data_IF_285710265818
#
_entry.id   IF_285710265818
#
_cell.length_a   1.000
_cell.length_b   1.000
_cell.length_c   1.000
_cell.angle_alpha   90.00
_cell.angle_beta   90.00
_cell.angle_gamma   90.00
#
_symmetry.space_group_name_H-M   'P 1'
#
loop_
_entity.id
_entity.type
_entity.pdbx_description
1 polymer ?
#
# COMPACT_ATOMS: atom_id res chain seq x y z
N UNK A 1 3.44 -16.89 12.91
CA UNK A 1 3.69 -16.55 13.90
C UNK A 1 4.17 -15.00 13.20
N UNK A 2 4.14 -13.52 14.00
CA UNK A 2 5.16 -12.25 12.99
C UNK A 2 6.57 -12.44 13.93
N UNK A 3 7.25 -11.82 13.00
CA UNK A 3 8.83 -11.95 12.89
C UNK A 3 9.34 -11.35 14.14
N UNK A 4 10.40 -11.53 15.26
CA UNK A 4 10.88 -10.95 16.02
C UNK A 4 11.43 -9.43 15.20
N UNK A 5 11.70 -9.24 13.93
CA UNK A 5 11.87 -7.68 13.32
C UNK A 5 10.76 -7.21 13.42
N UNK A 6 9.42 -7.31 13.11
CA UNK A 6 7.58 -6.52 12.78
C UNK A 6 7.65 -6.53 14.71
N UNK A 7 7.92 -7.59 15.21
CA UNK A 7 8.14 -6.66 17.21
C UNK A 7 8.30 -5.53 17.35
N UNK A 8 10.02 -5.75 17.37
CA UNK A 8 11.31 -4.72 17.45
C UNK A 8 10.39 -3.58 16.47
N UNK A 9 9.84 -3.31 15.47
CA UNK A 9 9.88 -2.61 14.83
C UNK A 9 8.32 -1.74 15.39
N UNK A 10 7.60 -2.89 15.95
CA UNK A 10 6.15 -2.00 16.07
C UNK A 10 6.65 -1.28 17.89
N UNK A 11 7.48 -2.35 18.30
CA UNK A 11 8.13 -1.04 19.76
C UNK A 11 8.44 0.19 19.27
N UNK A 12 9.02 0.03 18.02
CA UNK A 12 9.72 1.55 17.72
C UNK A 12 9.00 2.57 17.59
N UNK A 13 7.92 1.77 16.40
CA UNK A 13 7.14 2.71 16.20
C UNK A 13 6.32 3.31 17.77
N UNK A 14 5.69 2.23 18.31
CA UNK A 14 5.35 3.02 19.68
C UNK A 14 5.86 3.77 20.56
N UNK A 15 7.48 3.50 20.86
CA UNK A 15 8.08 5.01 21.20
C UNK A 15 8.56 5.76 20.68
N UNK A 16 8.46 6.20 19.17
CA UNK A 16 7.89 7.68 18.35
C UNK A 16 6.52 7.62 18.86
N UNK A 17 5.48 7.30 19.67
CA UNK A 17 4.14 7.84 19.66
C UNK A 17 3.23 7.71 19.02
N UNK A 18 3.22 6.26 18.27
CA UNK A 18 2.00 5.91 17.76
C UNK A 18 1.68 4.58 18.46
N UNK A 19 0.14 4.54 18.65
CA UNK A 19 -0.66 3.74 19.15
C UNK A 19 -0.86 2.86 18.30
N UNK A 20 -1.03 1.52 19.24
CA UNK A 20 -1.24 0.06 18.29
C UNK A 20 -2.75 -0.01 18.83
N UNK A 21 -4.11 -0.03 18.10
CA UNK A 21 -5.31 -0.39 18.30
C UNK A 21 -6.05 -1.13 17.36
N UNK A 22 -6.98 -1.21 17.78
CA UNK A 22 -8.20 -2.43 16.98
C UNK A 22 -9.04 -1.51 16.64
N UNK A 23 -9.72 -1.70 15.39
CA UNK A 23 -10.52 -0.96 14.70
C UNK A 23 -11.86 -2.15 14.19
N UNK A 24 -13.10 -1.72 14.95
CA UNK A 24 -13.95 -3.11 14.60
C UNK A 24 -14.70 -2.82 12.98
N UNK A 25 -14.90 -3.49 12.37
CA UNK A 25 -15.18 -3.81 10.56
C UNK A 25 -16.12 -4.85 10.22
N UNK A 26 -16.89 -4.21 9.61
CA UNK A 26 -17.71 -6.06 8.88
C UNK A 26 -17.08 -7.22 8.99
N UNK A 27 -15.95 -7.34 8.43
CA UNK A 27 -15.00 -8.94 8.26
C UNK A 27 -14.07 -9.21 10.14
N UNK A 28 -13.96 -8.33 10.88
CA UNK A 28 -13.56 -8.52 12.33
C UNK A 28 -12.38 -7.33 12.49
N UNK A 29 -11.87 -6.84 13.49
CA UNK A 29 -10.95 -6.18 13.96
C UNK A 29 -9.77 -5.81 13.07
N UNK A 30 -9.38 -4.86 11.86
CA UNK A 30 -8.32 -4.33 11.78
C UNK A 30 -6.75 -3.47 12.63
N UNK A 31 -5.68 -4.05 13.25
CA UNK A 31 -4.94 -3.60 13.44
C UNK A 31 -4.22 -2.11 13.44
N UNK A 32 -4.57 -1.02 13.73
CA UNK A 32 -3.93 0.56 13.46
C UNK A 32 -2.73 0.60 13.97
N UNK A 33 -1.78 1.27 13.45
CA UNK A 33 -1.06 2.07 14.06
C UNK A 33 -1.37 3.63 13.80
N UNK A 34 -1.50 4.35 15.27
CA UNK A 34 -2.32 5.77 14.70
C UNK A 34 -1.76 6.72 16.29
N UNK A 35 -1.27 7.57 15.62
CA UNK A 35 -0.75 8.31 16.87
C UNK A 35 -0.48 10.23 16.12
N UNK A 36 -0.09 10.89 16.88
CA UNK A 36 0.15 12.11 16.45
C UNK A 36 1.32 12.65 15.82
N UNK A 37 1.53 13.26 14.94
CA UNK A 37 2.52 13.79 14.52
C UNK A 37 3.21 15.08 15.20
N UNK A 38 3.80 15.88 14.67
CA UNK A 38 4.63 17.24 15.25
C UNK A 38 4.42 18.44 14.06
N UNK A 39 4.08 18.42 12.89
CA UNK A 39 3.51 19.35 12.19
C UNK A 39 1.93 19.70 11.88
N UNK A 40 1.72 20.58 10.97
CA UNK A 40 0.75 21.03 10.70
C UNK A 40 -0.13 20.73 9.85
N UNK A 41 0.84 19.69 8.47
CA UNK A 41 0.24 19.33 7.24
C UNK A 41 -1.46 18.38 8.26
N UNK A 42 -2.15 18.16 7.22
CA UNK A 42 -3.15 17.18 7.05
C UNK A 42 -3.01 15.92 7.93
N UNK A 43 -4.35 15.09 8.32
CA UNK A 43 -3.62 14.05 8.41
C UNK A 43 -3.40 13.18 7.26
N UNK A 44 -2.15 12.19 7.64
CA UNK A 44 -1.76 11.17 7.05
C UNK A 44 -1.98 9.65 6.94
N UNK A 45 -2.82 9.01 6.29
CA UNK A 45 -3.08 7.75 6.03
C UNK A 45 -2.30 6.89 5.05
N UNK A 46 -1.43 5.44 5.47
CA UNK A 46 -0.42 5.20 5.36
C UNK A 46 -1.03 3.71 4.33
N UNK A 47 -1.51 3.07 3.13
CA UNK A 47 -1.96 1.90 3.11
C UNK A 47 -0.62 0.98 2.37
N UNK A 48 -0.41 -0.23 2.96
CA UNK A 48 0.68 -1.04 2.77
C UNK A 48 0.08 -2.32 1.25
N UNK A 49 1.12 -2.69 0.94
CA UNK A 49 0.86 -3.76 -0.35
C UNK A 49 0.36 -5.01 0.18
N UNK A 50 -0.26 -5.89 -0.62
CA UNK A 50 -0.05 -7.51 -0.65
C UNK A 50 1.00 -7.78 0.43
N UNK A 51 0.65 -8.81 1.23
CA UNK A 51 1.87 -9.52 2.40
C UNK A 51 2.74 -8.44 2.88
N UNK A 52 2.46 -7.38 2.93
CA UNK A 52 3.34 -6.75 3.88
C UNK A 52 2.57 -6.13 5.13
N UNK A 53 3.08 -4.98 6.00
CA UNK A 53 1.84 -4.58 7.22
C UNK A 53 2.72 -3.34 7.79
N UNK A 54 1.35 -2.67 8.44
CA UNK A 54 2.10 -1.60 9.09
C UNK A 54 3.30 -1.31 9.91
N UNK A 55 4.49 -2.40 10.22
CA UNK A 55 5.57 -1.99 10.76
C UNK A 55 6.97 -2.01 9.55
N UNK A 56 6.20 -2.36 8.09
CA UNK A 56 7.66 -2.15 6.72
C UNK A 56 7.57 -0.74 6.70
N UNK A 57 6.49 0.19 7.23
CA UNK A 57 6.97 1.68 7.29
C UNK A 57 7.39 2.26 8.26
N UNK A 58 8.71 1.15 9.15
CA UNK A 58 9.27 1.87 10.20
C UNK A 58 10.90 2.89 10.12
N UNK A 59 10.68 2.60 8.80
CA UNK A 59 11.92 3.75 8.30
C UNK A 59 11.17 4.45 7.92
N UNK A 60 10.13 5.01 7.36
CA UNK A 60 9.05 6.00 6.52
C UNK A 60 8.48 6.70 7.18
N UNK A 61 7.47 6.34 8.44
CA UNK A 61 6.99 6.82 9.39
C UNK A 61 7.90 8.14 9.86
N UNK A 62 9.04 7.57 10.88
CA UNK A 62 9.93 8.69 11.06
C UNK A 62 10.14 10.10 10.37
N UNK A 63 10.25 9.59 9.18
CA UNK A 63 10.20 10.98 8.43
C UNK A 63 9.04 11.88 8.15
N UNK A 64 7.24 11.54 8.44
CA UNK A 64 6.60 11.94 8.20
C UNK A 64 6.15 12.62 9.05
N UNK A 65 6.31 11.81 10.44
CA UNK A 65 5.78 12.40 11.80
C UNK A 65 6.33 14.17 12.10
N UNK A 66 7.65 14.78 12.09
CA UNK A 66 7.80 15.89 12.21
C UNK A 66 6.83 17.10 11.34
N UNK A 67 6.17 16.75 9.84
CA UNK A 67 5.30 17.27 9.37
C UNK A 67 3.86 17.15 9.04
N UNK A 68 3.44 15.63 9.33
CA UNK A 68 1.77 15.92 9.19
C UNK A 68 1.61 15.79 11.51
N UNK A 69 0.15 16.39 11.09
CA UNK A 69 -0.43 16.47 12.31
C UNK A 69 -0.67 14.86 12.73
N UNK A 70 -0.87 14.23 12.22
CA UNK A 70 -1.31 12.41 12.72
C UNK A 70 -1.06 11.76 11.74
N UNK A 71 -0.66 10.24 11.74
CA UNK A 71 0.14 9.49 10.64
C UNK A 71 -1.03 8.58 11.26
N UNK A 72 -1.41 7.72 10.21
CA UNK A 72 -2.46 6.48 10.43
C UNK A 72 -1.94 5.26 9.71
N UNK A 73 -1.74 4.51 10.46
CA UNK A 73 -0.81 3.34 9.34
C UNK A 73 -1.98 1.86 9.16
N UNK A 74 -3.32 1.59 9.14
CA UNK A 74 -3.60 0.11 9.01
C UNK A 74 -3.13 -0.78 8.63
N UNK A 75 -2.88 -1.91 9.35
CA UNK A 75 -3.22 -3.06 8.37
C UNK A 75 -4.20 -3.70 7.95
N UNK A 76 -4.05 -4.22 6.50
CA UNK A 76 -4.79 -4.50 5.95
C UNK A 76 -5.76 -5.75 6.59
N UNK A 77 -7.07 -6.07 6.08
CA UNK A 77 -7.19 -7.73 6.37
C UNK A 77 -6.41 -8.48 5.96
N UNK A 78 -6.55 -9.14 7.14
CA UNK A 78 -5.42 -10.69 6.75
C UNK A 78 -4.26 -10.28 7.15
N UNK A 79 -3.83 -9.21 7.21
CA UNK A 79 -2.25 -8.70 7.26
C UNK A 79 -2.01 -7.91 8.31
N UNK A 80 -0.74 -8.14 8.96
CA UNK A 80 0.21 -7.55 10.32
C UNK A 80 -0.62 -8.60 11.22
N UNK A 81 -1.19 -7.16 12.15
CA UNK A 81 -1.87 -8.24 13.13
C UNK A 81 -3.35 -7.79 13.26
N UNK A 82 -3.92 -7.49 11.81
CA UNK A 82 -5.28 -7.74 11.87
C UNK A 82 -6.13 -9.11 11.64
N UNK A 83 -7.57 -8.96 12.16
CA UNK A 83 -7.97 -10.32 11.96
C UNK A 83 -7.95 -10.76 10.44
N UNK A 84 -7.85 -12.44 10.95
CA UNK A 84 -7.79 -13.61 9.66
C UNK A 84 -9.49 -14.12 9.53
N UNK A 85 -10.42 -13.78 8.93
CA UNK A 85 -11.50 -14.86 8.47
C UNK A 85 -10.90 -16.12 8.02
N UNK A 86 -12.14 -16.86 8.86
CA UNK A 86 -12.06 -18.67 8.63
C UNK A 86 -11.97 -18.73 7.58
N UNK A 87 -13.01 -18.09 6.26
CA UNK A 87 -13.40 -18.09 4.86
C UNK A 87 -12.55 -17.31 4.15
N UNK A 88 -11.72 -17.40 4.68
CA UNK A 88 -10.33 -16.59 3.58
C UNK A 88 -10.43 -15.08 3.18
N UNK A 89 -10.16 -14.57 2.35
CA UNK A 89 -10.14 -13.22 2.06
C UNK A 89 -10.32 -12.86 0.44
N UNK A 90 -10.68 -11.72 -0.02
CA UNK A 90 -11.13 -11.18 -1.36
C UNK A 90 -10.34 -9.75 -1.64
N UNK A 91 -10.76 -9.34 -3.04
CA UNK A 91 -10.24 -7.75 -2.70
C UNK A 91 -10.96 -7.06 -2.68
N UNK A 92 -12.61 -7.23 -2.61
CA UNK A 92 -13.80 -6.59 -1.59
C UNK A 92 -13.42 -6.80 -0.67
N UNK A 93 -13.46 -7.71 -0.09
CA UNK A 93 -13.33 -7.60 1.46
C UNK A 93 -12.49 -6.55 2.18
N UNK A 94 -11.07 -7.19 1.07
CA UNK A 94 -10.05 -5.97 2.31
C UNK A 94 -9.86 -4.97 1.68
N UNK A 95 -10.98 -4.29 0.84
CA UNK A 95 -11.52 -2.97 0.66
C UNK A 95 -12.22 -2.74 1.66
N UNK A 96 -13.52 -3.12 1.64
CA UNK A 96 -14.42 -2.50 1.95
C UNK A 96 -14.17 -2.68 3.71
N UNK A 97 -13.54 -3.38 4.27
CA UNK A 97 -13.14 -3.40 5.67
C UNK A 97 -12.19 -2.50 5.87
N UNK A 98 -10.94 -1.86 5.03
CA UNK A 98 -10.16 -0.55 5.41
C UNK A 98 -10.32 0.33 5.04
N UNK A 99 -11.80 0.62 3.79
CA UNK A 99 -12.53 1.66 3.71
C UNK A 99 -13.36 2.49 5.18
N UNK A 100 -14.50 1.30 5.53
CA UNK A 100 -15.08 1.61 7.08
C UNK A 100 -13.78 2.27 8.08
N UNK A 101 -12.82 1.16 7.86
CA UNK A 101 -12.15 1.71 9.33
C UNK A 101 -11.37 3.06 9.11
N UNK A 102 -10.69 3.12 7.80
CA UNK A 102 -10.47 4.69 7.25
C UNK A 102 -11.80 5.56 7.78
N UNK A 103 -12.81 5.77 7.08
CA UNK A 103 -14.10 6.28 7.71
C UNK A 103 -14.17 6.81 8.71
N UNK A 104 -14.28 5.40 9.33
CA UNK A 104 -14.34 5.93 10.93
C UNK A 104 -13.08 6.75 12.23
N UNK A 105 -12.20 6.46 11.46
CA UNK A 105 -10.36 7.08 11.59
C UNK A 105 -10.64 8.67 11.57
N UNK A 106 -11.54 9.05 9.96
CA UNK A 106 -11.31 10.13 9.76
C UNK A 106 -11.74 11.49 10.11
N UNK A 107 -11.96 12.26 10.98
CA UNK A 107 -12.80 13.55 11.35
C UNK A 107 -12.65 14.37 10.31
N UNK A 108 -11.73 14.77 9.80
CA UNK A 108 -11.38 15.81 8.31
C UNK A 108 -10.74 15.38 6.99
N UNK A 109 -10.69 15.78 6.10
CA UNK A 109 -10.36 15.15 5.12
C UNK A 109 -8.21 14.97 5.00
N UNK A 110 -8.10 14.20 4.74
CA UNK A 110 -6.68 13.44 5.06
C UNK A 110 -5.57 13.23 3.40
N UNK A 111 -4.10 13.49 3.44
CA UNK A 111 -4.06 12.78 2.35
C UNK A 111 -3.81 11.21 2.69
N UNK A 112 -3.93 10.39 1.27
CA UNK A 112 -3.87 9.82 1.33
C UNK A 112 -2.72 8.73 0.76
N UNK A 113 -1.70 7.89 1.02
CA UNK A 113 -0.62 7.07 0.58
C UNK A 113 -0.67 5.75 0.48
N UNK A 114 -0.73 5.16 -0.80
CA UNK A 114 -1.44 3.83 -0.95
C UNK A 114 0.20 2.74 -2.13
N UNK A 115 0.51 2.49 -1.97
CA UNK A 115 1.02 1.31 -2.37
C UNK A 115 0.72 0.01 -2.81
N UNK A 116 0.81 -0.50 -4.59
CA UNK A 116 0.66 -1.56 -4.74
C UNK A 116 -1.16 -1.97 -4.66
N UNK A 117 -1.14 -3.18 -3.41
CA UNK A 117 -2.72 -3.23 -3.29
C UNK A 117 -3.10 -2.23 -2.19
N UNK A 118 -2.06 -1.62 -1.59
CA UNK A 118 -2.68 -0.49 -0.87
C UNK A 118 -3.32 0.88 -2.06
N UNK A 119 -2.44 0.86 -2.99
CA UNK A 119 -2.56 2.11 -4.20
C UNK A 119 -4.26 1.66 -4.16
N UNK A 120 -4.65 0.51 -5.13
CA UNK A 120 -5.68 -0.14 -4.92
C UNK A 120 -6.68 0.28 -4.20
N UNK A 121 -6.19 -0.15 -2.96
CA UNK A 121 -7.18 0.70 -2.09
C UNK A 121 -7.23 2.18 -1.62
N UNK A 122 -6.85 2.51 -1.36
CA UNK A 122 -6.55 4.11 -0.96
C UNK A 122 -7.33 5.25 -2.42
N UNK A 123 -7.28 4.32 -3.67
CA UNK A 123 -7.94 4.93 -5.08
C UNK A 123 -9.44 3.86 -4.93
N UNK A 124 -9.70 3.05 -4.21
CA UNK A 124 -11.45 2.40 -3.82
C UNK A 124 -11.95 3.75 -2.96
N UNK A 125 -10.51 3.97 -2.10
CA UNK A 125 -11.23 4.61 -0.62
C UNK A 125 -11.65 6.12 -0.77
N UNK A 126 -10.84 6.97 -2.27
CA UNK A 126 -11.16 7.99 -3.05
C UNK A 126 -12.06 8.37 -3.73
N UNK A 127 -12.75 7.08 -4.40
CA UNK A 127 -13.93 7.21 -5.20
C UNK A 127 -14.90 7.06 -4.09
N UNK A 128 -14.85 6.27 -3.09
CA UNK A 128 -16.28 6.09 -2.42
C UNK A 128 -16.23 7.32 -1.23
N UNK A 129 -15.42 7.72 -0.62
CA UNK A 129 -15.33 8.70 0.44
C UNK A 129 -14.19 10.28 -0.28
N UNK A 130 -15.14 10.34 -1.44
CA UNK A 130 -14.03 12.12 -1.69
C UNK A 130 -14.29 13.01 -1.23
N UNK A 131 -15.21 13.54 -0.28
CA UNK A 131 -15.05 14.41 1.28
C UNK A 131 -13.79 14.20 1.89
N UNK A 132 -13.05 12.97 2.70
CA UNK A 132 -12.46 12.53 3.33
C UNK A 132 -10.86 12.17 2.58
N UNK A 133 -10.80 12.42 1.18
CA UNK A 133 -9.44 12.86 0.75
C UNK A 133 -8.99 14.24 -0.04
N UNK A 134 -8.17 15.00 0.68
CA UNK A 134 -7.69 15.88 0.36
C UNK A 134 -6.81 15.92 -0.73
N UNK A 135 -5.72 15.02 -0.62
CA UNK A 135 -5.25 14.37 -1.50
C UNK A 135 -4.60 12.99 -1.52
N UNK A 136 -4.52 12.71 -3.04
CA UNK A 136 -4.22 10.80 -3.14
C UNK A 136 -2.81 10.87 -3.40
N UNK A 137 -2.28 10.35 -3.18
CA UNK A 137 -0.80 9.69 -3.33
C UNK A 137 -0.42 8.36 -3.86
N UNK A 138 -0.26 7.68 -4.81
CA UNK A 138 0.01 6.42 -5.02
C UNK A 138 1.22 6.73 -5.86
N UNK A 139 1.60 5.05 -5.29
CA UNK A 139 2.99 3.98 -6.11
C UNK A 139 2.33 3.10 -6.38
N UNK A 140 2.81 2.60 -8.13
CA UNK A 140 2.50 1.65 -8.44
C UNK A 140 1.59 0.74 -7.92
N UNK A 141 -0.03 1.33 -8.35
CA UNK A 141 -1.35 1.14 -7.47
C UNK A 141 -1.53 -0.45 -8.35
N UNK A 142 -1.53 -1.44 -7.91
CA UNK A 142 -2.67 -2.39 -8.71
C UNK A 142 -3.65 -2.03 -9.32
N UNK A 143 -4.89 -3.20 -9.74
CA UNK A 143 -6.54 -2.91 -10.18
C UNK A 143 -6.20 -2.30 -11.35
N UNK A 144 -5.74 -2.17 -12.09
CA UNK A 144 -5.87 -1.24 -13.61
C UNK A 144 -6.24 -2.66 -14.23
N UNK A 145 -7.19 -2.04 -15.14
CA UNK A 145 -8.09 -3.34 -16.08
C UNK A 145 -6.63 -3.36 -17.59
N UNK A 146 -7.03 -4.37 -17.52
CA UNK A 146 -5.80 -5.09 -17.95
C UNK A 146 -5.78 -6.40 -18.93
N UNK A 147 -5.16 -6.73 -20.00
CA UNK A 147 -5.18 -7.99 -20.81
C UNK A 147 -5.27 -9.45 -19.87
N UNK A 148 -5.85 -10.52 -20.00
CA UNK A 148 -5.97 -11.41 -19.63
C UNK A 148 -4.78 -12.19 -19.49
N UNK A 149 -4.00 -11.92 -20.53
CA UNK A 149 -2.83 -12.56 -20.17
C UNK A 149 -1.80 -11.95 -19.31
N UNK A 150 -1.68 -10.64 -19.29
CA UNK A 150 -1.02 -9.54 -18.38
C UNK A 150 -0.92 -9.51 -16.81
N UNK A 151 -2.78 -9.75 -16.91
CA UNK A 151 -3.33 -10.00 -15.24
C UNK A 151 -3.04 -11.51 -14.83
N UNK A 152 -2.73 -12.35 -15.65
CA UNK A 152 -2.13 -13.90 -15.60
C UNK A 152 -0.25 -13.83 -15.01
N UNK A 153 -0.07 -13.65 -16.09
CA UNK A 153 1.78 -12.39 -15.84
C UNK A 153 1.97 -12.27 -14.23
N UNK A 154 1.12 -11.48 -14.25
CA UNK A 154 1.54 -10.11 -12.75
C UNK A 154 0.63 -11.32 -11.47
N UNK A 155 -0.65 -12.11 -11.78
CA UNK A 155 -0.78 -13.13 -10.95
C UNK A 155 0.50 -14.38 -10.67
N UNK A 156 1.03 -14.77 -11.02
CA UNK A 156 2.01 -15.53 -11.73
C UNK A 156 2.98 -15.54 -10.88
N UNK A 157 3.83 -14.25 -11.07
CA UNK A 157 4.73 -13.37 -10.14
C UNK A 157 5.12 -13.66 -8.69
N UNK A 158 3.57 -13.78 -8.32
CA UNK A 158 3.07 -13.92 -6.79
C UNK A 158 3.16 -15.58 -6.50
N UNK A 159 3.16 -16.01 -6.90
CA UNK A 159 3.31 -17.42 -7.08
C UNK A 159 4.59 -18.44 -6.74
N UNK A 160 5.42 -17.83 -5.83
CA UNK A 160 6.34 -17.73 -5.58
C UNK A 160 6.82 -19.31 -4.75
N UNK A 161 7.26 -20.31 -5.31
CA UNK A 161 7.63 -22.07 -4.61
C UNK A 161 8.64 -22.04 -4.16
N UNK A 162 9.93 -21.96 -5.36
CA UNK A 162 11.65 -22.08 -5.00
C UNK A 162 11.96 -21.00 -4.43
N UNK A 163 13.24 -21.19 -3.48
CA UNK A 163 14.21 -20.00 -3.22
C UNK A 163 14.39 -18.82 -4.67
N UNK A 164 15.05 -19.74 -5.75
CA UNK A 164 15.41 -18.85 -6.59
C UNK A 164 14.22 -18.29 -7.31
N UNK A 165 13.34 -18.54 -7.50
CA UNK A 165 11.82 -17.61 -7.70
C UNK A 165 11.98 -16.44 -6.94
N UNK A 166 11.46 -16.94 -5.57
CA UNK A 166 11.98 -15.30 -4.62
C UNK A 166 12.79 -14.71 -4.88
N UNK A 167 14.03 -15.26 -5.43
CA UNK A 167 15.16 -14.00 -5.28
C UNK A 167 14.99 -13.17 -6.37
N UNK A 168 14.48 -14.06 -7.24
CA UNK A 168 14.26 -13.05 -8.65
C UNK A 168 12.85 -12.24 -8.75
N UNK A 169 11.72 -12.72 -7.40
CA UNK A 169 10.89 -12.02 -7.35
C UNK A 169 11.37 -10.40 -6.66
N UNK A 170 12.01 -10.73 -5.62
CA UNK A 170 12.57 -9.63 -4.72
C UNK A 170 13.63 -8.63 -5.98
N UNK A 171 14.35 -9.27 -7.01
CA UNK A 171 14.60 -8.06 -7.90
C UNK A 171 13.46 -7.39 -8.62
N UNK A 172 12.23 -8.18 -8.56
CA UNK A 172 11.45 -7.08 -9.30
C UNK A 172 10.60 -6.21 -8.49
N UNK A 173 10.92 -6.36 -7.27
CA UNK A 173 10.45 -5.75 -6.06
C UNK A 173 11.10 -4.20 -6.04
N UNK A 174 12.45 -4.23 -6.19
CA UNK A 174 13.20 -3.23 -5.61
C UNK A 174 14.09 -2.92 -6.83
N UNK A 175 14.53 -1.74 -6.74
CA UNK A 175 15.34 -0.60 -7.78
C UNK A 175 16.89 -1.32 -8.30
N UNK A 176 17.50 -1.49 -6.93
CA UNK A 176 18.61 -1.54 -6.86
C UNK A 176 19.04 -3.14 -5.97
N UNK A 177 20.54 -3.12 -5.64
CA UNK A 177 20.57 -4.36 -4.98
C UNK A 177 20.20 -4.53 -3.22
N UNK A 178 19.59 -5.90 -3.40
CA UNK A 178 18.63 -6.05 -2.08
C UNK A 178 19.78 -6.24 -0.99
N UNK A 179 20.17 -6.14 -0.21
CA UNK A 179 20.98 -6.29 1.55
C UNK A 179 20.50 -7.51 1.57
N UNK A 180 21.55 -8.43 2.13
CA UNK A 180 21.63 -9.72 2.76
C UNK A 180 20.18 -10.27 1.27
N UNK A 181 20.07 -10.14 0.01
CA UNK A 181 19.11 -10.93 -0.62
C UNK A 181 18.76 -12.00 -0.65
N UNK A 182 19.44 -13.03 -0.11
CA UNK A 182 19.04 -14.80 0.21
C UNK A 182 18.63 -14.69 1.21
N UNK A 183 18.69 -14.16 2.73
CA UNK A 183 17.72 -13.67 3.81
C UNK A 183 16.24 -12.89 3.34
N UNK A 184 16.46 -12.22 2.76
CA UNK A 184 15.02 -11.51 2.39
C UNK A 184 14.39 -12.39 1.16
N UNK A 185 15.09 -12.77 0.47
CA UNK A 185 14.09 -13.85 -0.30
C UNK A 185 13.15 -14.62 0.92
N UNK A 186 14.27 -15.08 1.84
CA UNK A 186 13.60 -16.22 2.91
C UNK A 186 12.44 -15.94 3.54
N UNK A 187 12.28 -14.56 3.94
CA UNK A 187 10.77 -13.74 4.33
C UNK A 187 10.11 -13.89 3.14
N UNK A 188 10.46 -13.67 2.33
CA UNK A 188 9.40 -13.10 0.92
C UNK A 188 8.71 -13.95 0.98
N UNK A 189 9.63 -15.25 0.54
CA UNK A 189 8.80 -16.81 0.29
C UNK A 189 7.84 -17.10 1.50
N UNK A 190 8.12 -17.26 2.58
CA UNK A 190 7.51 -17.78 3.61
C UNK A 190 6.12 -16.73 3.98
N UNK A 191 6.18 -15.55 3.55
CA UNK A 191 5.31 -14.13 3.48
C UNK A 191 4.50 -14.96 2.36
N UNK A 192 4.76 -15.01 1.04
CA UNK A 192 4.00 -15.14 -0.02
C UNK A 192 3.21 -16.65 -0.02
N UNK A 193 3.89 -17.51 0.90
CA UNK A 193 2.81 -18.56 1.09
C UNK A 193 2.16 -19.27 2.30
N UNK A 194 2.07 -18.58 3.03
CA UNK A 194 1.29 -18.45 3.90
C UNK A 194 -0.49 -19.06 3.23
N UNK A 195 -1.29 -19.16 3.73
CA UNK A 195 -2.40 -19.86 2.72
C UNK A 195 -3.33 -18.83 2.64
N UNK A 196 -3.84 -17.87 3.48
CA UNK A 196 -4.75 -16.72 3.24
C UNK A 196 -3.76 -15.54 2.36
N UNK A 197 -2.97 -15.90 2.14
CA UNK A 197 -2.36 -15.41 1.15
C UNK A 197 -2.38 -16.10 -0.23
N UNK A 198 -2.18 -17.27 -0.52
CA UNK A 198 -2.38 -18.04 -1.60
C UNK A 198 -4.27 -18.19 -2.35
N UNK A 199 -4.65 -18.12 -0.69
CA UNK A 199 -6.14 -17.70 -1.29
C UNK A 199 -6.04 -16.54 -1.76
N UNK A 200 -5.98 -15.66 -1.33
CA UNK A 200 -6.49 -14.26 -1.87
C UNK A 200 -5.41 -13.77 -3.42
N UNK A 201 -3.91 -14.93 -3.71
CA UNK A 201 -4.08 -14.45 -5.31
C UNK A 201 -4.98 -15.34 -6.17
N UNK A 202 -5.19 -16.62 -5.21
CA UNK A 202 -6.26 -17.78 -6.09
C UNK A 202 -7.28 -17.07 -6.73
N UNK A 203 -8.05 -16.01 -5.41
CA UNK A 203 -8.99 -15.72 -5.97
C UNK A 203 -9.36 -14.17 -6.36
N UNK A 204 -7.96 -13.59 -6.65
CA UNK A 204 -7.94 -12.30 -7.76
C UNK A 204 -8.59 -12.49 -9.52
N UNK A 205 -9.35 -11.64 -9.51
CA UNK A 205 -10.16 -11.52 -11.34
C UNK A 205 -10.56 -9.99 -11.24
N UNK A 206 -11.09 -10.46 -12.60
CA UNK A 206 -11.70 -8.89 -12.98
C UNK A 206 -12.52 -8.11 -11.93
N UNK A 207 -13.06 -8.93 -11.34
CA UNK A 207 -13.65 -8.01 -10.12
C UNK A 207 -12.93 -7.12 -9.17
N UNK A 208 -11.57 -7.17 -9.29
CA UNK A 208 -10.56 -6.71 -8.61
C UNK A 208 -10.09 -5.20 -9.56
N UNK A 209 -10.49 -5.07 -10.65
CA UNK A 209 -10.24 -4.39 -11.65
C UNK A 209 -10.88 -2.62 -10.86
N UNK A 210 -10.65 -1.99 -11.26
CA UNK A 210 -10.58 0.18 -10.98
C UNK A 210 -11.14 0.26 -11.97
N UNK A 211 -12.38 0.02 -12.94
CA UNK A 211 -12.70 0.17 -13.86
C UNK A 211 -13.08 1.68 -14.07
N UNK A 212 -13.19 2.36 -15.36
CA UNK A 212 -13.54 3.87 -15.58
C UNK A 212 -14.59 4.72 -14.44
N UNK A 213 -15.64 3.65 -14.17
CA UNK A 213 -16.89 4.07 -13.11
C UNK A 213 -16.16 4.73 -11.99
N UNK A 214 -15.22 3.76 -11.45
CA UNK A 214 -14.53 4.09 -10.03
C UNK A 214 -13.35 5.33 -10.09
N UNK A 215 -12.93 5.28 -10.93
CA UNK A 215 -11.88 6.06 -11.13
C UNK A 215 -12.38 7.62 -11.68
N UNK A 216 -13.52 7.78 -12.21
CA UNK A 216 -14.00 8.51 -12.66
C UNK A 216 -14.31 9.62 -11.17
N UNK A 217 -14.30 8.82 -10.22
CA UNK A 217 -15.20 9.57 -9.16
C UNK A 217 -13.93 10.00 -8.16
N UNK A 218 -12.91 10.12 -8.78
CA UNK A 218 -11.94 10.28 -7.46
C UNK A 218 -11.45 11.32 -7.81
N UNK A 219 -12.01 12.28 -6.99
CA UNK A 219 -12.00 14.10 -7.39
C UNK A 219 -10.61 15.14 -6.69
N UNK A 220 -10.33 14.32 -5.71
CA UNK A 220 -9.28 14.40 -4.94
C UNK A 220 -7.92 15.00 -5.97
N UNK A 221 -7.19 16.05 -5.68
CA UNK A 221 -5.72 15.81 -6.90
C UNK A 221 -4.75 15.16 -6.50
N UNK A 222 -4.14 14.24 -7.59
CA UNK A 222 -3.58 13.03 -7.64
C UNK A 222 -2.50 13.32 -8.10
N UNK A 223 -1.09 12.64 -7.36
CA UNK A 223 0.25 11.91 -7.97
C UNK A 223 -0.22 10.40 -8.22
N UNK A 224 0.23 10.24 -9.32
CA UNK A 224 0.56 8.63 -9.48
C UNK A 224 2.10 8.65 -9.93
N UNK A 225 3.06 7.95 -8.93
CA UNK A 225 4.25 7.80 -9.36
C UNK A 225 4.38 6.24 -9.63
N UNK A 226 5.24 6.18 -10.37
CA UNK A 226 5.36 4.50 -11.44
C UNK A 226 7.32 4.84 -12.04
N UNK A 227 8.04 4.41 -11.26
CA UNK A 227 9.35 3.82 -11.13
C UNK A 227 9.98 3.84 -12.67
N UNK A 228 10.74 4.42 -13.07
CA UNK A 228 11.78 3.67 -14.03
C UNK A 228 12.35 2.60 -13.84
N UNK A 229 12.66 1.95 -12.48
CA UNK A 229 12.89 0.49 -12.41
C UNK A 229 11.57 -0.40 -12.19
N UNK A 230 10.40 0.03 -12.49
CA UNK A 230 8.82 -0.76 -12.16
C UNK A 230 8.90 -2.09 -12.90
N UNK A 231 8.99 -3.28 -12.22
CA UNK A 231 9.73 -4.56 -12.87
C UNK A 231 8.20 -5.67 -12.72
N UNK A 232 7.45 -5.37 -11.99
CA UNK A 232 6.46 -6.32 -10.85
C UNK A 232 5.07 -6.24 -11.97
N UNK A 233 4.56 -4.78 -11.79
CA UNK A 233 3.37 -4.28 -12.66
C UNK A 233 3.95 -4.12 -14.19
N UNK A 234 2.92 -4.20 -15.28
CA UNK A 234 3.02 -3.67 -16.51
C UNK A 234 3.01 -2.03 -17.20
N UNK A 235 3.51 -1.39 -17.83
CA UNK A 235 3.28 -0.21 -18.35
C UNK A 235 2.53 0.23 -18.87
N UNK A 236 1.62 -0.98 -18.89
CA UNK A 236 0.72 -1.19 -19.76
C UNK A 236 -0.65 -0.37 -18.71
N UNK A 237 -0.26 -0.61 -17.34
CA UNK A 237 -1.26 -0.29 -16.65
C UNK A 237 -1.22 0.94 -16.08
N UNK A 238 -0.22 1.31 -16.26
CA UNK A 238 0.50 2.98 -16.14
C UNK A 238 -0.31 3.69 -17.58
N UNK A 239 -0.15 2.95 -18.57
CA UNK A 239 -0.99 3.90 -19.57
C UNK A 239 -2.55 4.20 -19.49
N UNK A 240 -3.15 2.88 -18.80
CA UNK A 240 -4.67 2.69 -18.27
C UNK A 240 -5.14 4.00 -17.59
N UNK A 241 -4.05 4.30 -16.45
CA UNK A 241 -3.94 4.98 -15.18
C UNK A 241 -3.73 6.47 -15.79
N UNK A 242 -3.10 6.54 -16.53
CA UNK A 242 -3.36 7.60 -17.17
C UNK A 242 -4.06 8.39 -18.29
N UNK A 243 -4.83 7.48 -18.70
CA UNK A 243 -5.76 7.67 -19.50
C UNK A 243 -7.15 8.07 -18.51
N UNK A 244 -7.46 7.04 -17.54
CA UNK A 244 -8.85 7.12 -16.71
C UNK A 244 -8.58 8.11 -15.78
N UNK A 245 -7.36 8.74 -15.56
CA UNK A 245 -6.97 9.56 -14.00
C UNK A 245 -6.11 10.97 -15.08
N UNK A 246 -6.77 11.92 -16.26
CA UNK A 246 -6.36 12.69 -16.81
C UNK A 246 -5.80 13.97 -15.93
N UNK A 247 -6.25 14.12 -14.76
CA UNK A 247 -6.05 15.05 -13.88
C UNK A 247 -4.54 14.92 -12.65
N UNK A 248 -4.36 13.13 -13.06
CA UNK A 248 -3.09 13.07 -11.89
C UNK A 248 -2.05 13.55 -12.49
N UNK A 249 -0.81 14.24 -11.63
CA UNK A 249 0.19 14.45 -12.03
C UNK A 249 0.98 12.86 -12.08
N UNK A 250 1.76 12.28 -13.22
CA UNK A 250 2.29 11.29 -13.46
C UNK A 250 3.56 11.36 -13.26
N UNK A 251 4.38 10.88 -12.18
CA UNK A 251 5.65 10.76 -11.75
C UNK A 251 6.22 10.07 -12.05
N UNK A 252 8.14 9.85 -12.68
CA UNK A 252 8.49 8.37 -13.12
C UNK A 252 9.53 8.53 -12.97
N UNK A 253 9.96 8.56 -11.37
CA UNK A 253 11.61 8.67 -10.96
C UNK A 253 12.46 7.69 -10.85
N UNK A 254 13.78 8.09 -11.51
CA UNK A 254 14.84 7.43 -11.54
C UNK A 254 15.20 6.27 -10.14
N UNK A 255 15.51 5.37 -9.93
CA UNK A 255 15.91 4.69 -8.77
C UNK A 255 15.05 4.22 -7.98
N UNK A 256 13.53 4.35 -8.32
CA UNK A 256 12.41 3.63 -7.75
C UNK A 256 11.86 2.39 -8.69
N UNK A 257 11.51 1.28 -7.89
CA UNK A 257 11.16 0.42 -7.65
C UNK A 257 9.79 0.21 -7.86
N UNK A 258 9.48 -1.14 -7.08
CA UNK A 258 7.80 -1.31 -7.01
C UNK A 258 7.60 -0.85 -5.26
N UNK A 259 8.18 -1.25 -4.21
CA UNK A 259 8.12 -0.36 -2.97
C UNK A 259 9.21 0.22 -2.75
N UNK A 260 9.03 1.74 -3.14
CA UNK A 260 10.57 2.59 -3.20
C UNK A 260 10.62 3.44 -1.96
N UNK A 261 9.06 3.32 -0.58
CA UNK A 261 9.33 3.90 0.64
C UNK A 261 10.05 2.95 1.51
N UNK A 262 10.32 1.55 1.02
CA UNK A 262 11.66 0.79 1.71
C UNK A 262 13.03 0.78 1.03
N UNK A 263 12.86 1.67 -0.26
CA UNK A 263 14.65 1.71 -0.10
C UNK A 263 15.09 3.04 -0.52
N UNK A 264 14.01 4.39 -0.15
CA UNK A 264 14.64 5.22 -0.78
C UNK A 264 13.43 6.06 0.21
N UNK A 265 13.32 5.87 1.82
CA UNK A 265 12.24 6.47 2.47
C UNK A 265 12.73 8.06 2.50
N UNK A 266 13.41 8.36 2.51
CA UNK A 266 13.62 10.14 2.65
C UNK A 266 13.69 10.73 1.44
N UNK A 267 13.52 10.21 0.01
CA UNK A 267 12.78 10.54 -0.92
C UNK A 267 11.48 10.52 -1.00
N UNK A 268 10.71 9.40 -0.79
CA UNK A 268 9.45 9.17 -1.51
C UNK A 268 8.75 10.39 0.35
N UNK A 269 9.71 10.53 1.18
CA UNK A 269 8.92 10.83 2.10
C UNK A 269 8.77 12.55 2.01
N UNK A 270 9.79 13.21 1.33
CA UNK A 270 10.16 14.57 0.64
C UNK A 270 9.38 14.57 -0.18
N UNK A 271 9.07 13.73 -1.63
CA UNK A 271 8.13 13.86 -2.54
C UNK A 271 6.65 13.57 -1.63
N UNK A 272 6.17 12.96 -0.77
CA UNK A 272 4.80 13.13 -0.05
C UNK A 272 4.49 14.40 0.65
N UNK A 273 5.91 15.04 0.85
CA UNK A 273 5.18 16.18 2.03
C UNK A 273 5.12 17.66 1.03
N UNK A 274 5.77 17.25 -0.36
CA UNK A 274 5.67 18.58 -0.73
C UNK A 274 4.57 18.31 -1.71
N UNK A 275 3.88 17.53 -1.98
CA UNK A 275 2.73 17.14 -2.31
C UNK A 275 1.43 17.76 -1.58
N UNK A 276 1.87 17.14 0.17
CA UNK A 276 0.69 17.67 0.85
C UNK A 276 0.71 19.33 1.46
N UNK A 277 2.17 19.64 1.13
CA UNK A 277 2.45 21.21 1.42
C UNK A 277 1.89 22.39 0.29
N UNK A 278 2.10 21.68 -0.98
CA UNK A 278 0.84 22.17 -1.70
C UNK A 278 -0.66 21.88 -2.12
N UNK A 279 -1.62 21.11 -0.95
CA UNK A 279 -2.73 20.89 -0.60
C UNK A 279 -2.93 21.95 0.37
N UNK A 280 -2.19 22.94 1.08
CA UNK A 280 -2.35 23.79 2.17
C UNK A 280 -2.39 25.01 1.60
#
# INVERSE_FOLDING_TARGET
MVPLIDWLSLRWLRWLGLRSRYVESSHGPLHVLDGPGRGDLPDLVLMHGLSSRSTHYRRFVPRLLPHFRRVIVPDLLAHGWSHYPDEGIDGPMVTDTLCEVVDELLDEPAVVFGNSLGGYAAMQFASRHPDKVRGLFVASPGGAVTPLENFKRMTGNWLVRTHEESVAFCRKLFAGPVPLEWLVAHVVRYQLNKDHIRQFIDRMGEHDFLGPEILERIAAPTRLYWGLQERLLADADLAYYREQLPHAEVCRPEGWGHSPFTERPDEVASELRGFAEALV
#
